data_IF_606448004997
#
_entry.id   IF_606448004997
#
_cell.length_a   1.000
_cell.length_b   1.000
_cell.length_c   1.000
_cell.angle_alpha   90.00
_cell.angle_beta   90.00
_cell.angle_gamma   90.00
#
_symmetry.space_group_name_H-M   'P 1'
#
loop_
_entity.id
_entity.type
_entity.pdbx_description
1 polymer ?
#
# COMPACT_ATOMS: atom_id res chain seq x y z
N UNK A 1 -0.57 22.51 24.28
CA UNK A 1 -1.87 23.33 24.54
C UNK A 1 -2.64 22.50 23.42
N UNK A 2 -2.89 22.44 21.87
CA UNK A 2 -3.59 21.72 21.15
C UNK A 2 -4.27 20.49 21.81
N UNK A 3 -2.85 19.74 22.32
CA UNK A 3 -3.56 18.36 23.00
C UNK A 3 -3.58 17.80 23.92
N UNK A 4 -4.47 19.16 24.64
CA UNK A 4 -5.52 19.49 25.85
C UNK A 4 -6.86 19.20 25.71
N UNK A 5 -7.27 19.73 24.35
CA UNK A 5 -8.98 20.04 24.39
C UNK A 5 -9.57 19.25 23.63
N UNK A 6 -9.05 18.16 22.80
CA UNK A 6 -9.67 17.64 21.84
C UNK A 6 -9.59 15.83 22.48
N UNK A 7 -10.79 15.19 21.61
CA UNK A 7 -10.94 13.51 21.99
C UNK A 7 -10.82 12.94 20.48
N UNK A 8 -10.71 13.61 19.69
CA UNK A 8 -10.25 12.87 18.66
C UNK A 8 -9.25 12.79 18.17
N UNK A 9 -7.92 11.74 17.95
CA UNK A 9 -6.69 12.39 17.14
C UNK A 9 -7.06 11.70 16.01
N UNK A 10 -6.29 12.20 14.98
CA UNK A 10 -5.88 11.29 13.90
C UNK A 10 -4.52 11.76 13.33
N UNK A 11 -3.58 10.79 12.91
CA UNK A 11 -2.21 11.35 12.45
C UNK A 11 -2.73 10.21 10.92
N UNK A 12 -2.17 10.51 10.28
CA UNK A 12 -1.81 10.09 8.63
C UNK A 12 -0.31 10.72 7.82
N UNK A 13 -0.11 9.94 7.82
CA UNK A 13 1.58 9.55 7.20
C UNK A 13 1.52 8.69 5.90
N UNK A 14 2.76 9.37 5.14
CA UNK A 14 2.68 9.05 3.83
C UNK A 14 3.79 7.90 3.60
N UNK A 15 5.04 8.83 4.55
CA UNK A 15 6.91 8.60 4.49
C UNK A 15 7.25 8.05 5.31
N UNK A 16 6.41 7.76 6.42
CA UNK A 16 7.29 6.92 7.70
C UNK A 16 7.29 5.55 7.92
N UNK A 17 8.39 5.23 8.16
CA UNK A 17 8.61 3.91 8.10
C UNK A 17 9.86 3.51 7.21
N UNK A 18 10.63 4.45 7.46
CA UNK A 18 11.63 4.34 6.71
C UNK A 18 12.87 3.79 7.27
N UNK A 19 12.47 3.79 8.38
CA UNK A 19 13.41 3.12 10.18
C UNK A 19 13.28 2.40 10.87
N UNK A 20 13.81 1.87 11.37
CA UNK A 20 12.98 1.15 12.71
C UNK A 20 12.77 2.33 14.16
N UNK A 21 13.52 3.38 13.94
CA UNK A 21 13.47 4.58 15.28
C UNK A 21 11.94 5.43 14.70
N UNK A 22 11.67 5.97 13.66
CA UNK A 22 10.43 6.00 12.68
C UNK A 22 9.27 5.01 13.27
N UNK A 23 9.15 3.72 13.10
CA UNK A 23 8.40 2.99 13.46
C UNK A 23 7.99 2.73 14.92
N UNK A 24 8.76 2.91 15.81
CA UNK A 24 9.09 2.60 17.20
C UNK A 24 8.32 3.94 17.88
N UNK A 25 8.75 5.39 17.36
CA UNK A 25 8.78 6.44 17.76
C UNK A 25 6.86 6.53 17.50
N UNK A 26 6.59 6.47 16.27
CA UNK A 26 5.37 6.58 16.19
C UNK A 26 4.17 5.40 16.87
N UNK A 27 4.59 4.25 17.11
CA UNK A 27 3.79 3.39 17.83
C UNK A 27 4.12 4.09 19.19
N UNK A 28 5.33 4.38 19.57
CA UNK A 28 5.02 4.58 21.54
C UNK A 28 4.54 6.16 21.10
N UNK A 29 4.37 7.21 20.32
CA UNK A 29 3.51 8.20 20.40
C UNK A 29 1.96 8.36 20.19
N UNK A 30 2.07 7.34 18.96
CA UNK A 30 0.31 6.84 19.11
C UNK A 30 -0.58 5.77 20.44
N UNK A 31 0.20 4.81 21.26
CA UNK A 31 -0.08 4.70 22.62
C UNK A 31 -0.29 5.21 23.42
N UNK A 32 0.92 6.35 23.79
CA UNK A 32 0.39 7.30 24.51
C UNK A 32 -0.13 7.82 24.56
N UNK A 33 -0.78 8.44 23.40
CA UNK A 33 -1.84 9.73 23.55
C UNK A 33 -2.86 9.15 22.59
N UNK A 34 -3.12 7.84 22.56
CA UNK A 34 -4.20 7.34 21.65
C UNK A 34 -5.23 8.03 20.58
N UNK A 35 -3.56 7.86 19.30
CA UNK A 35 -3.70 8.28 18.36
C UNK A 35 -4.15 7.46 17.69
N UNK A 36 -5.20 7.49 16.79
CA UNK A 36 -5.61 6.89 15.59
C UNK A 36 -4.60 7.10 13.89
N UNK A 37 -3.71 6.41 13.75
CA UNK A 37 -2.90 6.44 12.47
C UNK A 37 -3.22 5.52 11.20
N UNK A 38 -3.16 6.32 10.06
CA UNK A 38 -3.60 6.14 9.15
C UNK A 38 -2.54 6.07 8.34
N UNK A 39 -1.77 5.07 7.83
CA UNK A 39 -0.90 4.79 6.86
C UNK A 39 -1.30 5.25 5.61
N UNK A 40 -1.81 6.86 5.22
CA UNK A 40 -2.53 7.00 3.90
C UNK A 40 -1.33 6.67 2.53
N UNK A 41 -1.94 5.92 1.09
CA UNK A 41 -1.43 5.65 0.58
C UNK A 41 0.77 5.81 0.46
N UNK A 42 0.18 4.95 1.68
CA UNK A 42 1.63 4.55 2.38
C UNK A 42 2.82 3.68 1.28
N UNK A 43 4.33 4.54 1.64
CA UNK A 43 5.35 3.95 1.14
C UNK A 43 6.10 3.08 1.61
N UNK A 44 5.91 3.08 2.95
CA UNK A 44 6.84 2.17 3.87
C UNK A 44 5.77 1.47 5.21
N UNK A 45 6.17 0.28 5.56
CA UNK A 45 5.85 -0.39 7.02
C UNK A 45 5.77 1.22 7.80
N UNK A 46 4.55 1.87 7.98
CA UNK A 46 4.83 2.90 9.08
C UNK A 46 4.79 2.39 10.54
N UNK A 47 3.76 1.42 10.58
CA UNK A 47 2.99 1.15 11.66
C UNK A 47 2.96 -0.41 11.57
N UNK A 48 2.74 -1.55 12.47
CA UNK A 48 2.56 -2.95 11.97
C UNK A 48 0.37 -3.17 11.99
N UNK A 49 0.04 -3.70 11.10
CA UNK A 49 -1.13 -3.61 10.72
C UNK A 49 -1.96 -4.32 11.53
N UNK A 50 -1.10 -4.90 12.85
CA UNK A 50 -2.21 -5.31 13.68
C UNK A 50 -2.17 -4.63 14.95
N UNK A 51 -1.39 -3.54 15.36
CA UNK A 51 -1.05 -2.70 16.26
C UNK A 51 -2.19 -1.79 16.75
N UNK A 52 -2.58 -1.77 17.75
CA UNK A 52 -4.29 -1.41 18.49
C UNK A 52 -4.26 0.50 18.00
N UNK A 53 -3.27 0.97 17.52
CA UNK A 53 -3.75 2.02 16.62
C UNK A 53 -3.54 1.97 15.58
N UNK A 54 -3.79 1.08 14.73
CA UNK A 54 -3.67 1.25 13.28
C UNK A 54 -5.01 1.16 12.89
N UNK A 55 -5.42 2.19 12.39
CA UNK A 55 -6.99 2.84 11.53
C UNK A 55 -6.82 2.09 10.15
N UNK A 56 -6.15 1.73 9.58
CA UNK A 56 -6.24 1.24 8.42
C UNK A 56 -5.35 2.07 7.64
N UNK A 57 -6.02 2.09 6.00
CA UNK A 57 -5.15 2.93 4.76
C UNK A 57 -6.03 4.05 4.04
N UNK A 58 -6.90 4.19 4.91
CA UNK A 58 -8.40 4.93 3.68
C UNK A 58 -8.45 6.13 5.38
N UNK A 59 -8.52 6.93 4.93
CA UNK A 59 -8.96 8.12 6.14
C UNK A 59 -10.52 8.31 6.29
N UNK A 60 -11.36 7.88 4.87
CA UNK A 60 -12.78 8.34 4.85
C UNK A 60 -12.91 8.20 6.02
N UNK A 61 -12.86 7.01 6.94
CA UNK A 61 -14.08 7.24 7.67
C UNK A 61 -13.79 7.36 10.14
N UNK A 62 -12.13 8.48 9.08
CA UNK A 62 -11.57 8.73 10.57
C UNK A 62 -11.56 10.46 10.55
N UNK A 63 -11.96 10.59 9.00
CA UNK A 63 -11.33 12.25 9.29
C UNK A 63 -12.57 13.72 9.69
N UNK A 64 -13.48 13.01 9.31
CA UNK A 64 -14.69 13.63 9.75
C UNK A 64 -15.38 13.74 11.38
N UNK A 65 -14.23 13.00 11.83
CA UNK A 65 -14.42 12.80 13.02
C UNK A 65 -13.71 13.32 13.87
N UNK A 66 -12.53 14.22 13.21
CA UNK A 66 -11.46 14.35 13.92
C UNK A 66 -10.82 15.70 14.53
N UNK A 67 -11.11 16.14 15.94
CA UNK A 67 -10.86 17.48 16.60
C UNK A 67 -9.27 17.80 15.97
N UNK A 68 -8.07 17.01 15.87
CA UNK A 68 -6.78 17.24 15.89
C UNK A 68 -6.60 15.80 14.63
N UNK A 69 -5.93 16.69 13.64
CA UNK A 69 -5.06 16.12 12.38
C UNK A 69 -4.17 16.56 12.63
N UNK A 70 -2.83 15.52 12.47
CA UNK A 70 -1.50 15.34 12.83
C UNK A 70 -0.99 14.93 11.06
N UNK A 71 -0.95 15.84 10.12
CA UNK A 71 0.36 15.47 8.98
C UNK A 71 1.61 15.01 9.24
N UNK A 72 2.28 13.83 9.27
CA UNK A 72 3.52 13.38 9.41
C UNK A 72 3.69 12.87 8.11
N UNK A 73 5.15 13.45 7.30
CA UNK A 73 5.67 13.56 6.56
C UNK A 73 5.00 12.78 5.31
N UNK A 74 3.89 13.74 5.02
CA UNK A 74 2.77 13.11 4.31
C UNK A 74 2.24 14.51 2.99
N UNK A 75 2.57 14.40 1.47
CA UNK A 75 2.37 15.37 0.74
C UNK A 75 1.37 15.27 0.11
N UNK A 76 0.24 14.32 0.44
CA UNK A 76 -0.98 14.57 0.16
C UNK A 76 -1.92 13.77 1.00
N UNK A 77 -1.99 14.78 2.40
CA UNK A 77 -2.62 13.69 3.59
C UNK A 77 -4.27 13.52 3.27
N UNK A 78 -5.25 14.37 2.15
CA UNK A 78 -6.10 13.48 1.96
C UNK A 78 -6.82 13.94 0.68
N UNK A 79 -8.17 13.86 -0.23
CA UNK A 79 -8.42 14.20 -1.49
C UNK A 79 -9.12 15.41 -1.08
N UNK A 80 -9.78 16.36 -0.95
CA UNK A 80 -10.49 17.20 -0.22
C UNK A 80 -11.51 17.78 -1.77
N UNK A 81 -11.52 17.12 -2.40
CA UNK A 81 -12.86 16.27 -3.15
C UNK A 81 -13.69 15.27 -2.65
N UNK A 82 -13.28 14.63 -2.03
CA UNK A 82 -13.81 13.20 -1.36
C UNK A 82 -13.87 13.15 -0.09
N UNK A 83 -13.17 14.61 1.03
CA UNK A 83 -12.74 14.13 2.38
C UNK A 83 -13.10 15.81 3.07
N UNK A 84 -13.88 16.23 3.49
CA UNK A 84 -14.48 17.26 4.79
C UNK A 84 -13.72 16.69 6.14
N UNK A 85 -12.73 17.69 6.52
CA UNK A 85 -12.58 17.62 8.04
C UNK A 85 -13.49 18.03 9.02
N UNK A 86 -13.77 17.62 10.10
CA UNK A 86 -14.71 18.19 11.06
C UNK A 86 -14.61 19.48 11.39
N UNK A 87 -15.63 20.22 11.12
CA UNK A 87 -16.19 21.58 11.90
C UNK A 87 -14.68 22.37 13.27
N UNK A 88 -14.14 22.62 12.69
CA UNK A 88 -13.04 23.62 13.96
C UNK A 88 -12.36 22.49 14.25
N UNK A 89 -11.97 21.78 13.28
CA UNK A 89 -10.65 20.76 13.64
C UNK A 89 -9.89 21.44 13.13
N UNK A 90 -8.31 21.16 13.84
CA UNK A 90 -6.94 21.50 13.73
C UNK A 90 -5.84 20.84 13.04
N UNK A 91 -5.15 21.74 12.40
CA UNK A 91 -4.04 20.56 11.78
C UNK A 91 -2.53 20.88 12.04
N UNK A 92 -2.12 20.18 12.76
CA UNK A 92 -0.81 19.98 12.65
C UNK A 92 0.24 19.48 11.33
N UNK A 93 0.72 20.06 11.04
CA UNK A 93 1.87 19.22 10.06
C UNK A 93 3.27 19.11 10.78
N UNK A 94 4.18 17.99 10.76
CA UNK A 94 5.32 17.77 11.16
C UNK A 94 6.26 16.73 10.06
N UNK A 95 7.58 16.90 10.43
CA UNK A 95 8.52 16.58 8.72
C UNK A 95 9.44 17.43 8.96
N UNK A 96 10.44 16.53 8.05
CA UNK A 96 11.60 17.26 7.76
C UNK A 96 11.38 18.84 6.79
N UNK A 97 10.39 19.02 5.97
CA UNK A 97 9.57 19.99 5.27
C UNK A 97 8.06 19.51 5.49
N UNK A 98 7.51 20.34 6.27
CA UNK A 98 6.32 19.91 7.01
C UNK A 98 4.80 20.62 6.05
N UNK A 99 6.07 21.65 5.13
CA UNK A 99 4.62 22.26 4.22
C UNK A 99 5.28 21.99 2.98
N UNK A 100 6.15 20.89 2.84
CA UNK A 100 6.58 21.32 0.74
C UNK A 100 7.06 22.18 0.41
N UNK A 101 7.57 23.02 0.71
CA UNK A 101 8.17 24.26 0.59
C UNK A 101 8.15 24.13 -1.12
N UNK A 102 8.77 22.91 -1.82
CA UNK A 102 9.05 23.03 -3.25
C UNK A 102 8.11 22.83 -3.97
N UNK A 103 6.97 22.67 -3.26
CA UNK A 103 5.80 22.36 -4.20
C UNK A 103 5.20 23.58 -4.92
N UNK A 104 5.01 23.74 -6.02
CA UNK A 104 4.66 25.03 -6.71
C UNK A 104 2.92 25.31 -6.06
N UNK A 105 2.07 24.49 -5.60
CA UNK A 105 0.75 24.41 -5.15
C UNK A 105 0.47 23.36 -4.44
N UNK A 106 0.19 23.76 -2.98
CA UNK A 106 -0.04 23.00 -2.15
C UNK A 106 -0.93 23.22 -0.71
N UNK A 107 -2.71 23.03 -1.00
CA UNK A 107 -3.16 24.18 0.40
C UNK A 107 -4.27 23.11 0.82
N UNK A 108 -3.35 22.74 1.58
CA UNK A 108 -4.26 22.03 2.82
C UNK A 108 -3.72 23.18 4.24
N UNK A 109 -5.19 22.74 5.41
CA UNK A 109 -4.84 23.88 6.29
C UNK A 109 -3.80 23.60 7.52
N UNK A 110 -2.93 24.32 7.27
CA UNK A 110 -2.38 24.52 8.53
C UNK A 110 -2.24 25.24 9.93
N UNK A 111 -2.68 24.92 10.59
CA UNK A 111 -3.06 25.79 12.12
C UNK A 111 -1.27 25.96 13.16
N UNK A 112 -0.46 24.73 12.84
CA UNK A 112 1.02 25.03 13.22
C UNK A 112 1.28 23.65 12.53
N UNK A 113 2.82 24.02 12.14
CA UNK A 113 4.09 23.06 11.71
C UNK A 113 5.27 23.24 12.81
N UNK A 114 5.98 21.75 12.55
CA UNK A 114 6.74 21.60 13.19
C UNK A 114 8.58 21.09 12.31
N UNK A 115 9.17 21.68 11.39
CA UNK A 115 10.18 21.13 10.84
C UNK A 115 10.77 20.64 11.71
N UNK A 116 11.31 19.53 11.44
CA UNK A 116 12.60 18.56 12.03
C UNK A 116 12.47 17.13 11.43
N UNK A 117 13.44 16.13 12.10
CA UNK A 117 12.84 14.89 12.36
C UNK A 117 11.63 14.41 13.09
N UNK A 118 11.11 13.38 12.17
CA UNK A 118 9.78 13.30 12.91
C UNK A 118 10.24 12.30 13.87
N UNK A 119 10.72 11.13 14.01
CA UNK A 119 10.93 10.30 14.81
C UNK A 119 11.37 11.14 16.23
N UNK A 120 12.09 12.28 16.02
CA UNK A 120 12.68 12.87 17.09
C UNK A 120 11.39 14.04 17.73
N UNK A 121 10.53 14.00 16.70
CA UNK A 121 9.15 15.30 16.85
C UNK A 121 8.49 14.43 17.54
N UNK A 122 8.09 12.45 17.28
CA UNK A 122 7.15 12.33 18.02
C UNK A 122 7.65 11.52 19.19
N UNK A 123 8.80 11.12 19.48
CA UNK A 123 9.31 11.02 20.43
C UNK A 123 8.85 11.99 21.65
N UNK A 124 9.25 13.53 21.25
CA UNK A 124 8.86 14.41 22.22
C UNK A 124 7.62 14.72 22.66
N UNK A 125 6.34 14.54 21.63
CA UNK A 125 5.00 14.74 20.90
C UNK A 125 4.77 13.23 22.51
N UNK A 126 5.16 11.84 22.10
CA UNK A 126 5.00 11.08 23.28
C UNK A 126 5.00 10.82 24.62
N UNK A 127 5.82 12.09 25.52
CA UNK A 127 5.99 12.65 26.52
C UNK A 127 5.00 13.53 27.06
N UNK A 128 4.48 14.41 26.05
CA UNK A 128 3.38 15.64 26.36
C UNK A 128 2.04 15.06 27.26
N UNK A 129 2.09 15.99 28.49
CA UNK A 129 1.10 15.30 29.67
C UNK A 129 -0.20 15.62 29.48
N UNK A 130 -1.14 14.41 28.94
CA UNK A 130 -2.10 14.19 28.89
C UNK A 130 -3.09 13.63 30.20
N UNK A 131 -4.54 14.61 30.42
CA UNK A 131 -5.07 14.06 31.48
C UNK A 131 -5.66 12.29 31.43
N UNK A 132 -5.26 11.52 32.83
CA UNK A 132 -5.81 10.17 32.36
C UNK A 132 -7.15 9.96 31.81
N UNK A 133 -7.76 10.60 31.86
CA UNK A 133 -9.43 10.64 31.69
C UNK A 133 -9.66 11.14 30.38
N UNK A 134 -8.99 11.39 29.62
CA UNK A 134 -9.20 12.14 28.30
C UNK A 134 -8.52 10.90 27.23
N UNK A 135 -7.04 10.19 27.59
CA UNK A 135 -6.85 8.97 27.21
C UNK A 135 -7.40 8.08 27.17
N UNK A 136 -8.45 8.06 28.19
CA UNK A 136 -9.94 6.98 28.21
C UNK A 136 -10.50 6.91 27.11
N UNK A 137 -11.22 7.95 27.35
CA UNK A 137 -12.08 8.38 26.09
C UNK A 137 -11.56 8.09 24.90
N UNK A 138 -10.07 8.77 24.24
CA UNK A 138 -9.76 8.20 23.21
C UNK A 138 -9.31 7.11 22.77
N UNK A 139 -9.12 6.23 24.08
CA UNK A 139 -8.32 4.62 23.83
C UNK A 139 -9.90 3.85 23.47
N UNK A 140 -11.03 4.37 24.53
CA UNK A 140 -12.00 3.61 24.11
C UNK A 140 -12.88 3.68 22.50
N UNK A 141 -13.03 5.12 22.26
CA UNK A 141 -13.33 5.46 21.23
C UNK A 141 -12.66 4.58 19.94
N UNK A 142 -11.22 4.77 19.99
CA UNK A 142 -10.81 4.09 18.97
C UNK A 142 -11.12 2.63 19.13
N UNK A 143 -10.75 1.96 19.84
CA UNK A 143 -11.27 0.61 19.96
C UNK A 143 -12.78 0.34 19.50
N UNK A 144 -13.30 0.92 19.97
CA UNK A 144 -15.05 0.39 19.43
C UNK A 144 -14.55 1.00 17.44
N UNK A 145 -14.27 1.97 17.07
CA UNK A 145 -14.31 2.16 15.97
C UNK A 145 -13.25 0.90 15.27
N UNK A 146 -11.96 0.45 15.76
CA UNK A 146 -11.15 -0.34 15.10
C UNK A 146 -12.03 -1.92 15.20
N UNK A 147 -12.43 -2.00 16.25
CA UNK A 147 -13.25 -3.78 16.34
C UNK A 147 -14.27 -3.86 15.20
N UNK A 148 -15.10 -2.53 14.98
CA UNK A 148 -16.10 -2.58 13.82
C UNK A 148 -15.65 -2.68 12.87
N UNK A 149 -13.99 -2.03 11.79
CA UNK A 149 -13.78 -2.53 10.83
C UNK A 149 -13.16 -3.70 10.77
N UNK A 150 -12.59 -4.31 11.75
CA UNK A 150 -12.17 -6.17 11.85
C UNK A 150 -13.26 -6.67 11.58
N UNK A 151 -14.27 -6.78 12.18
CA UNK A 151 -15.43 -7.17 12.06
C UNK A 151 -15.90 -7.23 10.71
N UNK A 152 -15.94 -5.95 10.08
CA UNK A 152 -16.43 -5.42 9.08
C UNK A 152 -15.49 -6.39 7.49
N UNK A 153 -14.38 -6.16 8.05
CA UNK A 153 -13.04 -7.52 7.07
C UNK A 153 -13.40 -8.49 7.06
N UNK A 154 -13.91 -9.20 8.23
CA UNK A 154 -13.51 -10.72 8.91
C UNK A 154 -14.82 -11.10 7.83
N UNK A 155 -16.05 -9.97 7.89
CA UNK A 155 -17.17 -10.99 7.49
C UNK A 155 -17.28 -10.86 5.67
N UNK A 156 -16.02 -10.45 4.98
CA UNK A 156 -16.31 -10.22 3.71
C UNK A 156 -14.63 -10.90 3.33
N UNK A 157 -14.34 -12.33 3.57
CA UNK A 157 -12.76 -12.67 3.15
C UNK A 157 -12.93 -12.62 1.40
N UNK A 158 -11.80 -12.20 1.04
CA UNK A 158 -11.50 -12.68 -0.43
C UNK A 158 -11.80 -14.40 -0.54
N UNK A 159 -11.74 -14.68 -1.79
CA UNK A 159 -12.26 -15.93 -2.34
C UNK A 159 -11.26 -16.44 -3.59
N UNK A 160 -11.10 -17.75 -3.67
CA UNK A 160 -10.79 -17.99 -5.00
C UNK A 160 -11.95 -18.23 -5.75
N UNK A 161 -11.56 -19.18 -6.62
CA UNK A 161 -12.32 -19.73 -7.24
C UNK A 161 -11.95 -20.13 -9.56
N UNK A 162 -12.74 -21.07 -9.78
CA UNK A 162 -12.34 -21.29 -11.07
C UNK A 162 -11.96 -19.86 -12.10
N UNK A 163 -12.55 -18.87 -11.73
CA UNK A 163 -11.89 -17.99 -12.69
C UNK A 163 -11.15 -16.67 -12.15
N UNK A 164 -11.06 -15.85 -13.10
CA UNK A 164 -9.45 -15.12 -12.94
C UNK A 164 -9.17 -14.27 -11.39
N UNK A 165 -8.19 -14.59 -10.60
CA UNK A 165 -7.93 -13.90 -9.37
C UNK A 165 -8.30 -12.51 -9.33
N UNK A 166 -9.08 -11.99 -8.09
CA UNK A 166 -9.04 -10.75 -7.35
C UNK A 166 -7.30 -10.05 -6.75
N UNK A 167 -7.08 -9.18 -6.56
CA UNK A 167 -5.85 -8.27 -6.03
C UNK A 167 -6.33 -8.81 -4.33
N UNK A 168 -7.33 -9.35 -3.85
CA UNK A 168 -7.77 -9.14 -2.50
C UNK A 168 -7.45 -10.75 -2.50
N UNK A 169 -7.27 -11.67 -3.21
CA UNK A 169 -7.33 -13.22 -2.91
C UNK A 169 -5.94 -12.89 -3.39
N UNK A 170 -5.15 -12.55 -4.01
CA UNK A 170 -3.51 -12.34 -4.10
C UNK A 170 -3.35 -12.03 -2.89
N UNK A 171 -3.69 -11.03 -2.36
CA UNK A 171 -3.06 -10.42 -1.21
C UNK A 171 -3.38 -11.45 -0.04
N UNK A 172 -4.56 -12.11 -0.02
CA UNK A 172 -4.51 -13.20 1.06
C UNK A 172 -3.75 -14.39 1.26
N UNK A 173 -3.52 -14.79 -0.43
CA UNK A 173 -2.60 -16.36 -0.57
C UNK A 173 -1.33 -15.69 -0.24
N UNK A 174 -0.53 -14.57 -0.67
CA UNK A 174 0.73 -14.19 -0.04
C UNK A 174 0.20 -13.97 1.43
N UNK A 175 -0.13 -13.58 2.32
CA UNK A 175 -0.13 -13.45 3.59
C UNK A 175 -0.15 -14.56 4.58
N UNK A 176 -0.87 -15.83 3.83
CA UNK A 176 -0.85 -17.12 4.30
C UNK A 176 0.50 -17.82 4.13
N UNK A 177 1.97 -17.10 3.63
CA UNK A 177 3.03 -17.95 2.53
C UNK A 177 4.02 -16.58 3.57
N UNK A 178 3.47 -15.70 3.86
CA UNK A 178 4.48 -14.60 4.14
C UNK A 178 5.41 -14.76 5.54
N UNK A 179 6.44 -14.82 5.79
CA UNK A 179 7.60 -14.52 6.87
C UNK A 179 7.50 -12.93 7.44
N UNK A 180 7.41 -13.03 8.65
CA UNK A 180 7.51 -11.67 9.53
C UNK A 180 8.76 -10.74 8.68
N UNK A 181 9.80 -11.43 8.21
CA UNK A 181 10.91 -11.04 7.48
C UNK A 181 10.76 -10.56 5.87
N UNK A 182 9.78 -10.88 5.43
CA UNK A 182 9.43 -10.84 4.04
C UNK A 182 9.45 -9.45 3.48
N UNK A 183 9.72 -8.91 2.18
CA UNK A 183 9.76 -7.83 2.08
C UNK A 183 8.68 -7.54 0.26
N UNK A 184 7.70 -7.14 0.91
CA UNK A 184 6.90 -7.04 -0.70
C UNK A 184 7.27 -5.38 -1.13
N UNK A 185 7.77 -5.83 -2.11
CA UNK A 185 7.18 -4.33 -3.30
C UNK A 185 5.99 -4.58 -3.71
N UNK A 186 5.22 -3.48 -3.89
CA UNK A 186 4.15 -3.12 -4.62
C UNK A 186 3.80 -2.40 -5.97
N UNK A 187 3.72 -2.50 -6.48
CA UNK A 187 3.51 -1.43 -7.66
C UNK A 187 2.58 -1.66 -8.84
N UNK A 188 1.05 -1.55 -7.62
CA UNK A 188 -0.06 -1.81 -8.44
C UNK A 188 -1.00 -1.85 -7.28
N UNK A 189 -2.53 -1.65 -7.67
CA UNK A 189 -3.62 -1.06 -6.90
C UNK A 189 -3.68 -2.49 -5.67
N UNK A 190 -3.21 -2.46 -4.71
CA UNK A 190 -3.09 -3.94 -4.43
C UNK A 190 -3.75 -3.67 -2.67
N UNK A 191 -4.35 -4.55 -2.18
CA UNK A 191 -5.27 -4.06 -0.42
C UNK A 191 -4.15 -4.96 0.22
N UNK A 192 -3.35 -4.00 0.71
CA UNK A 192 -2.46 -4.24 1.59
C UNK A 192 -2.74 -4.91 3.27
N UNK A 193 -4.16 -4.11 3.65
CA UNK A 193 -5.25 -4.57 4.49
C UNK A 193 -5.32 -6.10 4.54
N UNK A 194 -5.15 -7.09 3.82
CA UNK A 194 -5.23 -8.41 4.25
C UNK A 194 -4.01 -8.88 4.42
N UNK A 195 -3.07 -8.06 4.02
CA UNK A 195 -1.46 -8.16 4.61
C UNK A 195 -0.38 -8.82 6.43
N UNK A 196 -0.03 -9.10 6.38
CA UNK A 196 0.75 -9.02 7.70
C UNK A 196 2.16 -8.16 7.71
N UNK A 197 2.00 -7.38 7.71
CA UNK A 197 2.84 -6.59 7.85
C UNK A 197 3.32 -6.42 10.06
N UNK A 198 4.78 -6.72 9.99
CA UNK A 198 5.06 -6.49 11.61
C UNK A 198 6.44 -6.02 11.98
N UNK A 199 7.01 -6.33 11.09
CA UNK A 199 8.74 -5.52 10.94
C UNK A 199 9.12 -4.59 9.91
N UNK A 200 9.68 -3.56 10.65
CA UNK A 200 10.45 -2.30 9.41
C UNK A 200 11.04 -2.70 8.15
N UNK A 201 11.22 -2.31 7.26
CA UNK A 201 11.77 -2.28 5.98
C UNK A 201 10.94 -3.52 5.05
N UNK A 202 9.51 -3.88 5.94
CA UNK A 202 9.02 -5.36 5.15
C UNK A 202 7.99 -4.85 3.96
N UNK A 203 7.90 -3.27 3.80
CA UNK A 203 7.03 -2.81 2.56
C UNK A 203 7.31 -1.70 2.08
N UNK A 204 7.38 -1.64 1.11
CA UNK A 204 7.71 -0.43 -0.18
C UNK A 204 6.81 -0.65 -1.22
N UNK A 205 6.03 0.38 -1.42
CA UNK A 205 5.18 1.07 -2.48
C UNK A 205 5.51 2.25 -3.23
N UNK A 206 5.00 2.21 -4.51
CA UNK A 206 4.94 3.66 -5.40
C UNK A 206 5.17 4.81 -4.59
N UNK A 207 6.33 5.62 -4.98
CA UNK A 207 6.66 6.57 -4.74
C UNK A 207 5.34 7.77 -5.28
N UNK A 208 5.17 9.22 -4.79
CA UNK A 208 4.30 9.74 -4.91
C UNK A 208 4.58 10.53 -6.91
N UNK A 209 5.80 10.51 -7.32
CA UNK A 209 5.94 10.68 -8.29
C UNK A 209 4.86 9.60 -9.71
N UNK A 210 4.73 8.51 -8.77
CA UNK A 210 3.95 7.61 -9.78
C UNK A 210 4.34 6.80 -11.30
N UNK A 211 5.67 7.10 -10.90
CA UNK A 211 6.66 6.92 -12.31
C UNK A 211 6.46 5.00 -12.39
N UNK A 212 5.92 4.46 -13.27
CA UNK A 212 6.20 2.58 -13.64
C UNK A 212 7.21 1.80 -14.09
N UNK A 213 7.53 0.90 -13.66
CA UNK A 213 8.71 -0.04 -13.77
C UNK A 213 9.77 0.26 -12.67
N UNK A 214 9.35 0.90 -11.72
CA UNK A 214 10.99 0.74 -10.67
C UNK A 214 10.32 -0.59 -9.25
N UNK A 215 9.33 -1.04 -9.83
CA UNK A 215 9.10 -2.42 -8.56
C UNK A 215 10.01 -3.39 -8.80
N UNK A 216 10.47 -3.77 -9.69
CA UNK A 216 11.66 -4.76 -10.84
C UNK A 216 13.05 -4.44 -10.31
N UNK A 217 13.44 -3.14 -10.01
CA UNK A 217 14.12 -3.00 -9.50
C UNK A 217 14.76 -2.39 -8.28
N UNK A 218 13.71 -2.21 -7.62
CA UNK A 218 13.62 -1.89 -6.11
C UNK A 218 13.88 -3.24 -5.30
N UNK A 219 13.20 -4.40 -6.30
CA UNK A 219 13.35 -5.56 -5.63
C UNK A 219 14.71 -6.17 -5.93
N UNK A 220 15.31 -6.02 -6.43
CA UNK A 220 16.49 -6.33 -6.85
C UNK A 220 17.54 -5.71 -5.47
N UNK A 221 17.72 -4.20 -5.77
CA UNK A 221 18.37 -2.92 -4.88
C UNK A 221 18.01 -3.93 -3.37
N UNK A 222 17.01 -4.17 -2.90
CA UNK A 222 16.43 -4.93 -1.43
C UNK A 222 17.25 -6.14 -1.49
N UNK A 223 17.19 -6.87 -2.41
CA UNK A 223 17.60 -8.47 -2.49
C UNK A 223 19.03 -8.46 -2.39
N UNK A 224 19.99 -7.22 -2.80
CA UNK A 224 21.15 -7.02 -3.48
C UNK A 224 21.97 -6.71 -1.50
N UNK A 225 21.17 -5.76 -1.19
CA UNK A 225 21.64 -4.77 0.30
C UNK A 225 21.20 -6.17 1.55
N UNK A 226 20.27 -6.82 1.37
CA UNK A 226 20.04 -8.14 2.18
C UNK A 226 19.94 -9.26 1.22
N UNK A 227 20.97 -10.00 1.41
CA UNK A 227 20.95 -11.46 -0.14
C UNK A 227 20.20 -12.25 1.08
N UNK A 228 20.18 -12.18 2.61
CA UNK A 228 19.22 -13.48 3.19
C UNK A 228 17.79 -13.15 3.25
N UNK A 229 17.23 -11.76 2.93
CA UNK A 229 15.96 -11.56 2.68
C UNK A 229 14.92 -12.13 1.50
N UNK A 230 13.77 -12.87 1.77
CA UNK A 230 13.27 -13.01 0.81
C UNK A 230 11.87 -11.79 0.23
N UNK A 231 12.72 -11.25 -1.17
CA UNK A 231 11.89 -10.20 -1.59
C UNK A 231 10.66 -10.41 -3.13
N UNK A 232 9.50 -10.23 -2.42
CA UNK A 232 8.38 -10.52 -3.72
C UNK A 232 7.60 -8.97 -4.19
N UNK A 233 7.88 -9.20 -5.27
CA UNK A 233 7.21 -8.30 -6.09
C UNK A 233 5.81 -8.05 -6.71
N UNK A 234 4.79 -7.09 -6.29
CA UNK A 234 3.47 -7.33 -7.20
C UNK A 234 3.29 -5.96 -7.92
N UNK A 235 3.17 -6.19 -8.88
CA UNK A 235 3.15 -5.31 -10.37
C UNK A 235 1.88 -5.80 -10.92
N UNK A 236 1.39 -4.39 -11.57
CA UNK A 236 0.62 -4.25 -12.71
C UNK A 236 1.30 -5.58 -13.92
N UNK A 237 0.46 -6.10 -15.15
CA UNK A 237 1.42 -5.82 -16.02
C UNK A 237 1.59 -4.84 -17.18
N UNK A 238 1.17 -3.88 -16.61
CA UNK A 238 1.50 -2.48 -17.65
C UNK A 238 2.63 -1.97 -17.19
N UNK A 239 3.00 -2.13 -15.36
CA UNK A 239 4.08 -1.49 -15.04
C UNK A 239 5.51 -2.56 -15.02
N UNK A 240 4.89 -4.28 -15.11
CA UNK A 240 6.29 -5.03 -15.82
C UNK A 240 6.79 -4.71 -17.15
N UNK A 241 5.51 -4.56 -18.13
CA UNK A 241 5.99 -4.35 -19.93
C UNK A 241 7.11 -2.62 -19.12
N UNK A 242 6.68 -1.77 -18.83
CA UNK A 242 7.19 -0.51 -19.00
C UNK A 242 8.21 -1.02 -18.07
N UNK A 243 8.78 -1.56 -17.08
CA UNK A 243 9.83 -1.41 -16.35
C UNK A 243 11.01 -2.68 -16.79
N UNK A 244 10.71 -2.99 -18.58
CA UNK A 244 11.28 -3.54 -19.83
C UNK A 244 12.49 -5.00 -18.66
N UNK A 245 11.52 -5.80 -18.20
CA UNK A 245 11.81 -7.00 -17.40
C UNK A 245 12.66 -7.62 -17.56
N UNK A 246 13.43 -7.89 -18.95
CA UNK A 246 14.32 -8.80 -19.40
C UNK A 246 15.73 -8.30 -18.85
N UNK A 247 15.98 -7.64 -18.70
CA UNK A 247 17.58 -6.82 -18.40
C UNK A 247 17.59 -6.98 -16.58
N UNK A 248 16.08 -7.05 -16.03
CA UNK A 248 16.07 -7.31 -14.91
C UNK A 248 16.23 -8.67 -13.98
N UNK A 249 15.29 -9.20 -15.01
CA UNK A 249 15.77 -11.19 -14.86
C UNK A 249 17.25 -11.37 -14.82
N UNK A 250 17.86 -10.79 -15.91
CA UNK A 250 18.88 -10.71 -16.44
C UNK A 250 19.79 -10.72 -15.59
N UNK A 251 19.80 -9.65 -15.08
CA UNK A 251 20.33 -9.23 -13.24
C UNK A 251 20.42 -10.34 -12.33
N UNK A 252 19.10 -10.46 -12.02
CA UNK A 252 18.63 -11.16 -11.06
C UNK A 252 20.12 -12.69 -10.75
N UNK A 253 19.50 -12.96 -12.50
CA UNK A 253 20.42 -14.70 -12.35
C UNK A 253 21.51 -14.37 -12.44
N UNK A 254 22.25 -13.00 -12.96
CA UNK A 254 23.84 -12.61 -13.00
C UNK A 254 24.47 -12.77 -11.83
N UNK A 255 23.48 -11.49 -10.82
CA UNK A 255 23.99 -11.52 -9.56
C UNK A 255 23.78 -12.38 -8.67
N UNK A 256 22.89 -13.91 -8.50
CA UNK A 256 22.29 -14.90 -7.41
C UNK A 256 21.01 -13.88 -6.31
N UNK A 257 20.66 -13.37 -7.15
CA UNK A 257 19.57 -12.18 -6.51
C UNK A 257 18.18 -12.52 -6.70
N UNK A 258 17.80 -13.81 -6.61
CA UNK A 258 16.15 -14.37 -6.83
C UNK A 258 15.39 -13.28 -6.31
N UNK A 259 14.35 -13.24 -6.95
CA UNK A 259 13.11 -12.78 -6.45
C UNK A 259 12.05 -12.98 -7.38
N UNK A 260 11.06 -13.36 -6.44
CA UNK A 260 9.45 -13.47 -6.87
C UNK A 260 9.10 -12.36 -7.18
N UNK A 261 8.29 -12.37 -8.72
CA UNK A 261 7.68 -11.51 -9.22
C UNK A 261 6.27 -11.93 -9.50
N UNK A 262 5.33 -11.55 -9.03
CA UNK A 262 3.79 -11.03 -9.42
C UNK A 262 2.92 -10.21 -9.95
N UNK A 263 2.89 -10.61 -11.75
CA UNK A 263 2.81 -10.07 -12.39
C UNK A 263 0.78 -9.96 -12.42
N UNK A 264 0.34 -9.09 -11.84
CA UNK A 264 -1.18 -8.65 -11.64
C UNK A 264 -1.50 -8.59 -12.66
N UNK A 265 -2.04 -9.57 -13.56
CA UNK A 265 -2.58 -9.18 -15.15
C UNK A 265 -4.06 -9.22 -15.75
N UNK A 266 -4.45 -7.93 -15.97
CA UNK A 266 -5.17 -7.73 -15.73
C UNK A 266 -5.22 -7.06 -17.77
N UNK A 267 -4.82 -7.59 -18.80
CA UNK A 267 -4.95 -6.99 -19.72
C UNK A 267 -4.83 -5.77 -19.85
N UNK A 268 -4.52 -4.87 -19.07
CA UNK A 268 -4.90 -3.44 -19.84
C UNK A 268 -4.48 -2.29 -18.76
N UNK A 269 -4.35 -1.17 -19.25
CA UNK A 269 -3.74 0.10 -18.59
C UNK A 269 -4.50 0.67 -17.81
N UNK A 270 -4.94 -0.29 -16.25
CA UNK A 270 -6.44 0.17 -15.83
C UNK A 270 -6.28 1.92 -15.19
N UNK A 271 -5.56 1.99 -14.49
CA UNK A 271 -5.06 3.53 -13.80
C UNK A 271 -5.45 4.34 -15.04
N UNK A 272 -5.29 4.39 -15.70
CA UNK A 272 -5.26 5.06 -17.53
C UNK A 272 -6.71 5.40 -17.56
N UNK A 273 -7.69 4.19 -17.91
CA UNK A 273 -8.40 4.30 -18.23
C UNK A 273 -9.22 4.96 -17.01
N UNK A 274 -9.22 4.30 -15.78
CA UNK A 274 -10.22 4.97 -14.81
C UNK A 274 -10.14 6.77 -14.96
N UNK A 275 -8.48 7.10 -15.08
CA UNK A 275 -8.20 8.47 -15.30
C UNK A 275 -9.20 9.77 -15.70
N UNK A 276 -9.10 8.55 -17.36
CA UNK A 276 -9.77 9.25 -18.41
C UNK A 276 -11.44 8.93 -18.16
N UNK A 277 -12.04 8.26 -17.54
CA UNK A 277 -13.45 7.83 -16.89
C UNK A 277 -13.75 8.75 -15.49
N UNK A 278 -12.80 8.98 -15.00
CA UNK A 278 -13.09 9.99 -13.49
C UNK A 278 -13.07 11.17 -13.87
N UNK A 279 -12.66 11.97 -15.23
CA UNK A 279 -12.54 12.98 -15.84
C UNK A 279 -13.49 13.78 -16.53
N UNK A 280 -14.08 12.60 -17.16
CA UNK A 280 -15.16 12.59 -18.43
C UNK A 280 -15.94 11.50 -17.99
N UNK A 281 -16.55 11.14 -17.05
CA UNK A 281 -18.03 10.46 -16.65
C UNK A 281 -18.89 10.36 -18.18
N UNK A 282 -19.17 11.28 -18.43
CA UNK A 282 -19.86 11.37 -19.55
C UNK A 282 -19.30 11.49 -20.98
N UNK A 283 -18.31 11.32 -21.34
CA UNK A 283 -17.00 11.43 -22.60
C UNK A 283 -17.27 10.19 -23.28
N UNK A 284 -16.81 10.25 -24.55
CA UNK A 284 -16.99 9.40 -25.14
C UNK A 284 -16.57 7.93 -24.89
N UNK A 285 -15.38 7.97 -24.68
CA UNK A 285 -14.95 6.63 -23.75
C UNK A 285 -15.93 5.99 -22.67
N UNK A 286 -16.51 6.66 -21.85
CA UNK A 286 -17.84 6.14 -20.94
C UNK A 286 -19.42 5.57 -21.83
N UNK A 287 -19.49 6.46 -22.62
CA UNK A 287 -20.46 6.18 -23.67
C UNK A 287 -20.28 4.65 -24.36
N UNK A 288 -18.82 4.40 -24.99
CA UNK A 288 -18.66 3.36 -26.14
C UNK A 288 -18.35 2.66 -24.93
N UNK A 289 -17.92 2.57 -24.12
CA UNK A 289 -16.88 1.72 -22.94
C UNK A 289 -15.83 1.20 -23.41
N UNK A 290 -15.34 2.10 -24.34
CA UNK A 290 -14.01 1.97 -25.34
C UNK A 290 -12.32 3.00 -24.70
N UNK A 291 -11.69 2.93 -24.49
CA UNK A 291 -10.85 3.60 -23.85
C UNK A 291 -9.32 3.10 -24.97
N UNK A 292 -9.37 3.76 -26.29
CA UNK A 292 -8.50 3.03 -26.85
C UNK A 292 -7.16 3.44 -26.60
N UNK A 293 -5.95 2.79 -26.72
CA UNK A 293 -4.73 2.26 -26.19
C UNK A 293 -4.50 2.20 -24.58
N UNK A 294 -5.75 1.87 -24.09
CA UNK A 294 -5.53 1.05 -22.72
C UNK A 294 -5.62 -0.25 -22.91
N UNK A 295 -5.60 -0.98 -23.59
CA UNK A 295 -5.62 -2.61 -23.74
C UNK A 295 -4.24 -2.94 -24.04
N UNK A 296 -4.18 -4.16 -22.83
CA UNK A 296 -2.76 -4.64 -23.87
C UNK A 296 -3.55 -6.75 -24.29
N UNK A 297 -3.88 -6.24 -25.18
CA UNK A 297 -4.27 -7.77 -25.83
C UNK A 297 -3.54 -7.28 -27.17
N UNK A 298 -3.69 -8.61 -27.94
CA UNK A 298 -3.64 -10.23 -27.13
C UNK A 298 -2.04 -9.36 -25.83
N UNK A 299 -2.41 -10.10 -25.21
CA UNK A 299 -1.70 -10.01 -23.37
C UNK A 299 -0.54 -11.18 -23.52
N UNK A 300 0.85 -10.56 -23.48
CA UNK A 300 1.53 -11.65 -23.65
C UNK A 300 1.79 -12.39 -22.77
N UNK A 301 2.77 -13.88 -22.94
CA UNK A 301 3.13 -14.52 -22.00
C UNK A 301 4.42 -13.93 -20.93
N UNK A 302 4.14 -13.22 -19.83
CA UNK A 302 4.86 -12.65 -19.16
C UNK A 302 6.07 -13.60 -18.70
N UNK A 303 5.46 -14.91 -18.06
CA UNK A 303 5.96 -15.60 -17.56
C UNK A 303 6.98 -16.31 -18.13
N UNK A 304 7.28 -16.24 -19.40
CA UNK A 304 8.29 -16.51 -20.75
C UNK A 304 9.56 -15.30 -20.46
N UNK A 305 8.88 -14.48 -19.88
CA UNK A 305 10.41 -13.72 -20.14
C UNK A 305 11.32 -13.91 -19.13
N UNK A 306 10.95 -14.18 -18.08
CA UNK A 306 11.78 -14.61 -17.15
C UNK A 306 12.84 -16.12 -17.60
N UNK A 307 12.08 -16.38 -18.12
CA UNK A 307 12.66 -18.49 -18.62
C UNK A 307 13.51 -17.74 -19.62
N UNK A 308 13.95 -16.68 -20.50
CA UNK A 308 14.98 -16.29 -21.04
C UNK A 308 16.09 -16.34 -20.09
N UNK A 309 16.20 -15.74 -19.23
CA UNK A 309 17.08 -15.79 -18.30
C UNK A 309 17.28 -16.89 -17.29
N UNK A 310 16.66 -18.24 -18.14
CA UNK A 310 16.73 -19.38 -16.76
C UNK A 310 15.97 -18.93 -15.91
N UNK A 311 15.00 -18.53 -15.54
CA UNK A 311 14.52 -18.15 -14.52
C UNK A 311 13.03 -19.57 -14.63
N UNK A 312 12.06 -19.52 -13.14
CA UNK A 312 11.26 -20.38 -13.15
C UNK A 312 9.61 -19.15 -13.53
N UNK A 313 8.96 -19.43 -14.76
CA UNK A 313 7.73 -18.95 -15.39
C UNK A 313 6.51 -19.80 -14.88
N UNK A 314 5.33 -19.23 -14.70
CA UNK A 314 4.15 -19.74 -14.45
C UNK A 314 3.13 -18.95 -14.71
N UNK A 315 2.17 -19.04 -15.57
CA UNK A 315 0.88 -18.51 -15.43
C UNK A 315 -0.17 -19.31 -15.12
N UNK A 316 -1.34 -18.49 -13.91
CA UNK A 316 -2.37 -18.95 -12.91
C UNK A 316 -3.14 -18.28 -13.95
N UNK A 317 -4.50 -19.07 -14.33
CA UNK A 317 -5.40 -18.79 -14.72
C UNK A 317 -6.57 -18.56 -14.00
N UNK A 318 -6.65 -19.28 -12.70
CA UNK A 318 -7.44 -19.77 -11.91
C UNK A 318 -7.19 -19.71 -10.41
N UNK A 319 -8.27 -18.38 -10.00
CA UNK A 319 -7.29 -18.01 -8.60
C UNK A 319 -7.55 -19.32 -7.45
N UNK A 320 -8.35 -20.49 -7.65
CA UNK A 320 -7.83 -21.57 -7.06
C UNK A 320 -6.20 -22.27 -6.84
N UNK A 321 -5.95 -21.92 -8.50
CA UNK A 321 -4.19 -22.80 -8.82
C UNK A 321 -3.09 -21.73 -7.80
N UNK A 322 -3.63 -20.59 -7.47
CA UNK A 322 -2.86 -18.96 -6.84
C UNK A 322 -1.97 -19.55 -6.14
N UNK A 323 -2.47 -20.63 -4.96
CA UNK A 323 -1.53 -21.10 -3.62
C UNK A 323 -0.15 -22.73 -3.99
N UNK A 324 -1.00 -22.92 -4.43
CA UNK A 324 0.19 -24.02 -5.13
C UNK A 324 1.05 -23.49 -5.91
N UNK A 325 0.44 -22.63 -7.00
CA UNK A 325 1.44 -21.61 -7.87
C UNK A 325 2.84 -20.89 -7.31
N UNK A 326 2.29 -20.27 -5.97
CA UNK A 326 2.73 -19.51 -5.27
C UNK A 326 3.92 -20.88 -4.18
N UNK A 327 3.55 -22.02 -3.68
CA UNK A 327 4.35 -22.86 -3.09
C UNK A 327 5.71 -23.22 -4.18
N UNK A 328 5.23 -23.10 -5.55
CA UNK A 328 6.46 -23.73 -6.33
C UNK A 328 7.72 -22.90 -7.07
N UNK A 329 6.96 -21.66 -6.65
CA UNK A 329 7.81 -19.96 -7.25
C UNK A 329 8.75 -19.74 -5.68
N UNK A 330 8.45 -20.57 -4.63
CA UNK A 330 9.03 -19.76 -3.53
C UNK A 330 10.00 -20.69 -3.19
N UNK A 331 9.54 -22.20 -3.70
CA UNK A 331 10.22 -23.42 -3.31
C UNK A 331 12.08 -23.30 -4.53
N UNK A 332 11.12 -22.72 -5.85
CA UNK A 332 12.28 -22.46 -6.73
C UNK A 332 13.55 -21.46 -6.41
N UNK A 333 12.98 -20.45 -5.75
CA UNK A 333 13.82 -19.22 -5.38
C UNK A 333 14.67 -19.92 -3.87
N UNK A 334 13.91 -20.43 -3.20
CA UNK A 334 14.46 -21.03 -1.86
C UNK A 334 15.72 -22.18 -1.99
N UNK A 335 15.31 -23.37 -2.99
CA UNK A 335 15.86 -24.49 -3.26
C UNK A 335 16.97 -24.12 -4.25
N UNK A 336 16.69 -23.85 -5.35
CA UNK A 336 17.54 -23.49 -6.59
C UNK A 336 17.75 -22.07 -7.19
N UNK A 337 18.18 -20.94 -6.65
CA UNK A 337 18.33 -19.59 -6.64
C UNK A 337 18.30 -19.19 -7.43
N UNK A 338 16.86 -19.68 -8.63
CA UNK A 338 16.58 -19.31 -9.43
C UNK A 338 15.39 -17.62 -9.18
N UNK A 339 15.66 -16.58 -9.95
CA UNK A 339 14.37 -15.56 -10.51
C UNK A 339 12.98 -16.47 -10.60
N UNK A 340 12.16 -16.18 -9.74
CA UNK A 340 10.47 -16.81 -10.40
C UNK A 340 9.17 -15.42 -10.44
N UNK A 341 8.65 -15.60 -11.84
CA UNK A 341 7.72 -14.66 -11.98
C UNK A 341 6.23 -15.47 -12.01
N UNK A 342 5.14 -15.58 -12.04
CA UNK A 342 4.04 -15.69 -11.71
C UNK A 342 2.78 -14.45 -12.51
N UNK A 343 2.58 -15.08 -13.55
CA UNK A 343 1.91 -14.42 -14.66
C UNK A 343 0.15 -14.69 -13.96
N UNK A 344 -0.70 -13.69 -12.97
CA UNK A 344 -1.54 -13.82 -12.58
C UNK A 344 -2.49 -13.29 -13.20
N UNK A 345 -3.42 -14.18 -13.77
CA UNK A 345 -4.92 -13.36 -14.11
C UNK A 345 -5.89 -12.46 -13.47
N UNK A 346 -5.92 -11.44 -13.82
CA UNK A 346 -6.82 -10.83 -12.55
C UNK A 346 -8.25 -10.46 -13.59
N UNK A 347 -8.81 -10.21 -12.75
CA UNK A 347 -10.52 -9.28 -13.05
C UNK A 347 -10.15 -8.34 -13.86
N UNK A 348 -10.91 -7.80 -15.04
CA UNK A 348 -11.40 -6.23 -14.80
C UNK A 348 -11.68 -5.60 -13.42
N UNK A 349 -10.67 -4.42 -13.18
CA UNK A 349 -11.49 -3.64 -12.16
C UNK A 349 -13.13 -3.52 -12.37
N UNK A 350 -13.02 -2.70 -13.63
CA UNK A 350 -14.60 -2.20 -14.48
C UNK A 350 -15.74 -3.71 -14.20
N UNK A 351 -15.22 -4.29 -14.20
CA UNK A 351 -16.33 -5.66 -14.03
C UNK A 351 -16.84 -5.98 -12.46
N UNK A 352 -15.78 -5.72 -11.63
CA UNK A 352 -16.43 -5.55 -10.23
C UNK A 352 -17.33 -4.38 -9.94
N UNK A 353 -17.28 -3.20 -10.47
CA UNK A 353 -18.33 -2.16 -10.29
C UNK A 353 -18.95 -2.49 -11.04
N UNK A 354 -19.31 -3.13 -12.06
CA UNK A 354 -20.41 -3.42 -12.84
C UNK A 354 -21.69 -4.83 -12.23
N UNK A 355 -20.94 -5.36 -11.69
CA UNK A 355 -21.97 -5.95 -10.49
C UNK A 355 -22.55 -5.48 -9.47
N UNK A 356 -21.88 -4.57 -8.76
CA UNK A 356 -22.71 -3.86 -7.47
C UNK A 356 -24.01 -3.01 -8.21
N UNK A 357 -23.50 -2.34 -9.53
CA UNK A 357 -24.73 -1.21 -9.41
C UNK A 357 -26.02 -2.03 -10.37
N UNK A 358 -25.99 -2.82 -10.69
CA UNK A 358 -26.96 -3.61 -10.94
C UNK A 358 -28.31 -4.37 -9.61
N UNK A 359 -27.30 -4.64 -8.34
CA UNK A 359 -28.43 -4.72 -7.15
C UNK A 359 -28.51 -3.62 -6.10
#
# INVERSE_FOLDING_TARGET
FLLFLTSVFLLICSSLGKTPDEVSALAAFAEAQGVAVVPYRTRYMALPNAHPCHAGFDVTQQIGDADLVIVAECDVPWIPAHHTLADGAKVLHLGVDPLFSRYPIRSFPVDASVAGDAATILTALATAPTPESVLAERRQGLEAKLEKKRAGLAARPPKGGAGPSSNAWIAKCLAEVQRPTDTIVVETPFPIVHMNFSEPGTFYSTPSAGGLGWGLGTSLGIKLADPARRVIAVVGDGSYMFGNPTPAHFVSRAMDIPTLTIVCNNRMWAAVRRATLGVYPDGAAAHSNQAPLTYLEPSPDYEKVVEASGGYGEKVEAADDLPAALARALAVIENEGRPAVLNVITAYSDDEARTDAKT
#
